data_IF_768848194046
#
_entry.id   IF_768848194046
#
_cell.length_a   1.000
_cell.length_b   1.000
_cell.length_c   1.000
_cell.angle_alpha   90.00
_cell.angle_beta   90.00
_cell.angle_gamma   90.00
#
_symmetry.space_group_name_H-M   'P 1'
#
loop_
_entity.id
_entity.type
_entity.pdbx_description
1 polymer ?
#
# COMPACT_ATOMS: atom_id res chain seq x y z
N UNK A 1 -2.00 -15.67 0.25
CA UNK A 1 -2.31 -15.18 1.88
C UNK A 1 -2.51 -17.22 2.61
N UNK A 2 -3.29 -16.72 3.77
CA UNK A 2 -3.98 -17.61 4.37
C UNK A 2 -5.34 -17.50 5.12
N UNK A 3 -6.45 -17.74 5.36
CA UNK A 3 -7.58 -17.11 5.52
C UNK A 3 -7.54 -15.90 6.53
N UNK A 4 -8.61 -14.95 6.57
CA UNK A 4 -8.84 -13.93 7.42
C UNK A 4 -8.48 -15.04 9.32
N UNK A 5 -7.88 -13.90 10.06
CA UNK A 5 -7.81 -14.68 11.68
C UNK A 5 -8.96 -14.81 12.57
N UNK A 6 -9.29 -15.58 12.63
CA UNK A 6 -10.12 -16.38 13.52
C UNK A 6 -11.15 -16.58 13.11
N UNK A 7 -11.17 -17.23 11.63
CA UNK A 7 -12.63 -17.30 11.35
C UNK A 7 -12.46 -19.15 11.35
N UNK A 8 -11.00 -19.85 11.12
CA UNK A 8 -10.63 -21.24 11.08
C UNK A 8 -9.70 -21.66 12.64
N UNK A 9 -10.53 -22.55 12.98
CA UNK A 9 -9.63 -22.78 14.98
C UNK A 9 -8.53 -22.96 14.37
N UNK A 10 -8.18 -23.82 13.55
CA UNK A 10 -7.00 -24.63 13.13
C UNK A 10 -6.20 -23.94 11.82
N UNK A 11 -6.02 -23.12 11.24
CA UNK A 11 -5.67 -22.13 10.12
C UNK A 11 -4.14 -22.21 11.14
N UNK A 12 -3.17 -22.49 10.41
CA UNK A 12 -1.87 -22.27 9.96
C UNK A 12 -1.53 -21.78 8.99
N UNK A 13 -0.47 -20.16 9.80
CA UNK A 13 0.35 -18.92 9.08
C UNK A 13 1.86 -19.04 9.03
N UNK A 14 1.80 -19.12 7.60
CA UNK A 14 3.25 -19.12 7.11
C UNK A 14 4.24 -17.96 7.27
N UNK A 15 4.99 -18.12 7.67
CA UNK A 15 5.54 -17.10 8.52
C UNK A 15 6.83 -17.04 6.89
N UNK A 16 7.00 -15.73 6.70
CA UNK A 16 8.19 -15.21 5.58
C UNK A 16 8.77 -14.33 5.99
N UNK A 17 10.20 -14.36 5.69
CA UNK A 17 11.38 -13.37 6.09
C UNK A 17 12.35 -13.35 4.78
N UNK A 18 12.57 -12.31 4.95
CA UNK A 18 12.99 -11.40 3.74
C UNK A 18 14.56 -9.97 4.17
N UNK A 19 15.91 -10.65 3.67
CA UNK A 19 16.76 -9.16 4.00
C UNK A 19 16.48 -8.27 2.95
N UNK A 20 16.33 -7.23 3.86
CA UNK A 20 16.40 -5.62 3.37
C UNK A 20 18.40 -5.76 2.42
N UNK A 21 18.01 -4.64 1.50
CA UNK A 21 19.38 -4.25 1.20
C UNK A 21 19.24 -2.63 1.28
N UNK A 22 20.13 -2.28 1.47
CA UNK A 22 20.27 -0.63 1.56
C UNK A 22 19.60 -0.09 0.20
N UNK A 23 18.81 1.22 0.75
CA UNK A 23 17.95 1.69 -0.43
C UNK A 23 16.36 1.01 -0.40
N UNK A 24 16.73 -0.38 -0.44
CA UNK A 24 14.91 -1.26 0.02
C UNK A 24 13.83 -0.86 0.19
N UNK A 25 12.89 -0.70 -0.31
CA UNK A 25 11.64 -0.14 0.57
C UNK A 25 10.45 -1.51 0.62
N UNK A 26 10.06 -1.50 1.34
CA UNK A 26 8.67 -2.07 1.76
C UNK A 26 7.85 -1.69 2.40
N UNK A 27 6.06 -1.76 1.28
CA UNK A 27 5.51 -1.45 1.50
C UNK A 27 4.23 -2.05 2.26
N UNK A 28 3.69 -1.61 2.93
CA UNK A 28 2.42 -2.63 3.71
C UNK A 28 1.31 -1.99 3.93
N UNK A 29 0.02 -2.62 2.95
CA UNK A 29 -1.23 -1.30 2.74
C UNK A 29 -2.70 -2.31 3.14
N UNK A 30 -3.59 -1.96 3.60
CA UNK A 30 -5.01 -2.13 3.21
C UNK A 30 -5.65 -2.16 1.92
N UNK A 31 -6.70 -3.28 1.28
CA UNK A 31 -6.90 -2.75 0.40
C UNK A 31 -7.76 -1.69 -0.42
N UNK A 32 -8.10 -0.85 0.99
CA UNK A 32 -8.82 0.40 0.82
C UNK A 32 -8.13 1.96 0.09
N UNK A 33 -6.59 1.26 0.25
CA UNK A 33 -5.42 1.87 -1.14
C UNK A 33 -5.88 1.61 -2.38
N UNK A 34 -6.09 0.26 -3.08
CA UNK A 34 -5.60 -0.29 -4.27
C UNK A 34 -7.13 -0.46 -4.89
N UNK A 35 -8.34 -0.61 -4.01
CA UNK A 35 -9.43 -0.87 -3.53
C UNK A 35 -10.04 0.62 -4.16
N UNK A 36 -9.90 1.72 -3.58
CA UNK A 36 -10.40 3.02 -3.76
C UNK A 36 -10.71 3.46 -5.65
N UNK A 37 -11.90 4.19 -5.42
CA UNK A 37 -12.54 3.97 -6.52
C UNK A 37 -13.04 5.74 -7.05
N UNK A 38 -12.48 6.20 -8.35
CA UNK A 38 -12.87 7.35 -8.97
C UNK A 38 -14.24 7.34 -9.12
N UNK A 39 -14.81 8.53 -9.79
CA UNK A 39 -15.95 9.08 -9.94
C UNK A 39 -16.42 7.80 -11.33
N UNK A 40 -15.69 7.52 -11.90
CA UNK A 40 -15.78 6.30 -12.70
C UNK A 40 -15.93 4.87 -12.69
N UNK A 41 -15.69 4.87 -11.35
CA UNK A 41 -16.00 3.83 -10.85
C UNK A 41 -14.61 2.90 -10.93
N UNK A 42 -13.56 3.44 -11.49
CA UNK A 42 -12.41 2.53 -11.25
C UNK A 42 -11.58 2.72 -10.49
N UNK A 43 -10.94 1.48 -9.85
CA UNK A 43 -9.89 0.96 -9.22
C UNK A 43 -8.60 1.58 -9.22
N UNK A 44 -7.49 2.15 -8.19
CA UNK A 44 -6.47 3.25 -8.02
C UNK A 44 -5.48 1.79 -8.62
N UNK A 45 -5.86 0.84 -7.98
CA UNK A 45 -5.31 -0.18 -8.23
C UNK A 45 -3.63 -0.24 -8.18
N UNK A 46 -3.11 -1.82 -7.99
CA UNK A 46 -1.46 -2.08 -8.31
C UNK A 46 -0.61 -1.27 -9.04
N UNK A 47 -0.86 -1.28 -10.08
CA UNK A 47 -0.10 -0.95 -11.26
C UNK A 47 0.37 0.67 -10.83
N UNK A 48 -0.41 1.73 -10.75
CA UNK A 48 -0.28 2.95 -10.34
C UNK A 48 0.48 3.16 -9.15
N UNK A 49 -0.23 2.02 -7.73
CA UNK A 49 0.73 2.03 -6.46
C UNK A 49 2.18 1.66 -6.85
N UNK A 50 2.42 0.92 -7.74
CA UNK A 50 3.82 0.22 -7.99
C UNK A 50 4.73 1.32 -8.95
N UNK A 51 4.01 2.12 -9.69
CA UNK A 51 4.47 3.01 -10.63
C UNK A 51 4.88 4.21 -9.84
N UNK A 52 3.67 4.74 -8.40
CA UNK A 52 4.35 5.57 -7.83
C UNK A 52 5.46 5.36 -7.32
N UNK A 53 5.64 4.13 -6.31
CA UNK A 53 6.77 3.67 -5.60
C UNK A 53 8.07 3.61 -6.22
N UNK A 54 8.23 3.18 -7.55
CA UNK A 54 9.04 3.16 -8.85
C UNK A 54 9.93 4.81 -8.86
N UNK A 55 8.63 5.55 -8.97
CA UNK A 55 9.02 7.03 -9.34
C UNK A 55 9.32 7.99 -8.13
N UNK A 56 9.23 7.43 -6.60
CA UNK A 56 9.75 8.53 -5.08
C UNK A 56 10.54 7.46 -4.82
N UNK A 57 11.42 6.69 -5.07
CA UNK A 57 12.61 5.83 -4.44
C UNK A 57 14.05 6.87 -4.27
N UNK A 58 13.72 8.38 -4.05
CA UNK A 58 14.57 9.13 -3.48
C UNK A 58 14.29 9.90 -2.16
N UNK A 59 12.71 9.64 -2.11
CA UNK A 59 11.69 9.96 -0.92
C UNK A 59 12.36 9.26 0.24
N UNK A 60 12.08 10.19 1.26
CA UNK A 60 12.40 9.56 3.02
C UNK A 60 10.72 8.23 3.15
N UNK A 61 10.89 7.71 3.80
CA UNK A 61 9.80 7.23 4.09
C UNK A 61 8.72 7.44 4.01
N UNK A 62 8.34 8.45 5.37
CA UNK A 62 7.85 9.39 5.46
C UNK A 62 7.15 10.03 3.88
N UNK A 63 7.79 10.72 3.75
CA UNK A 63 7.07 11.12 2.17
C UNK A 63 6.98 10.48 1.32
N UNK A 64 7.30 9.76 1.09
CA UNK A 64 7.21 8.53 0.02
C UNK A 64 5.71 7.83 0.48
N UNK A 65 5.27 7.59 2.21
CA UNK A 65 3.82 8.02 2.53
C UNK A 65 2.65 8.20 2.21
N UNK A 66 3.11 9.82 2.66
CA UNK A 66 2.21 11.19 1.92
C UNK A 66 1.94 10.95 0.48
N UNK A 67 3.30 11.11 -0.35
CA UNK A 67 3.15 10.89 -1.87
C UNK A 67 1.98 10.08 -2.54
N UNK A 68 2.32 8.48 -1.45
CA UNK A 68 0.87 7.43 -2.19
C UNK A 68 -0.60 7.94 -1.69
N UNK A 69 -0.96 8.45 -0.40
CA UNK A 69 -1.69 9.15 -0.01
C UNK A 69 -2.44 9.84 -0.65
N UNK A 70 -1.44 10.76 -1.44
CA UNK A 70 -1.96 12.01 -1.72
C UNK A 70 -1.92 11.70 -3.33
N UNK A 71 -1.88 10.63 -3.54
CA UNK A 71 -2.00 10.35 -5.23
C UNK A 71 -3.27 9.41 -4.95
N UNK A 72 -3.55 9.10 -4.30
CA UNK A 72 -4.90 8.06 -3.84
C UNK A 72 -6.12 9.29 -3.44
N UNK A 73 -6.01 10.42 -3.03
CA UNK A 73 -6.77 11.41 -3.15
C UNK A 73 -6.96 12.04 -4.18
N UNK A 74 -6.08 12.40 -4.87
CA UNK A 74 -5.77 12.80 -6.04
C UNK A 74 -6.42 11.94 -6.81
N UNK A 75 -6.78 10.97 -7.19
CA UNK A 75 -7.14 9.62 -8.31
C UNK A 75 -8.74 9.76 -8.15
N UNK A 76 -8.87 9.89 -6.22
CA UNK A 76 -10.23 10.16 -6.04
C UNK A 76 -11.22 10.90 -6.47
N UNK A 77 -10.68 11.80 -6.71
CA UNK A 77 -10.86 13.42 -6.94
C UNK A 77 -12.16 13.83 -5.76
N UNK A 78 -13.36 14.16 -5.82
CA UNK A 78 -14.60 14.71 -5.51
C UNK A 78 -15.00 13.26 -4.62
N UNK A 79 -14.70 12.24 -4.76
CA UNK A 79 -15.42 10.82 -4.37
C UNK A 79 -14.09 10.61 -2.40
N UNK A 80 -14.85 10.20 -1.82
CA UNK A 80 -14.80 9.58 -0.74
C UNK A 80 -14.12 7.72 -0.65
N UNK A 81 -13.23 7.69 0.09
CA UNK A 81 -12.33 6.26 0.05
C UNK A 81 -13.61 5.65 0.54
N UNK A 82 -13.75 4.19 -0.07
CA UNK A 82 -14.83 3.23 0.18
C UNK A 82 -14.13 2.30 1.21
N UNK A 83 -13.26 2.05 1.70
CA UNK A 83 -12.79 1.80 3.09
C UNK A 83 -11.57 2.61 3.26
N UNK A 84 -11.16 2.17 4.81
CA UNK A 84 -10.05 3.15 5.46
C UNK A 84 -9.07 2.59 4.83
N UNK A 85 -8.16 4.00 5.06
CA UNK A 85 -6.88 3.93 4.09
C UNK A 85 -5.63 3.68 5.34
N UNK A 86 -4.79 2.57 5.38
CA UNK A 86 -3.74 2.34 6.22
C UNK A 86 -2.76 1.70 4.96
N UNK A 87 -1.58 2.54 5.34
CA UNK A 87 -0.18 2.07 4.45
C UNK A 87 1.29 2.47 5.80
N UNK A 88 1.70 1.80 6.04
CA UNK A 88 3.15 1.22 6.30
C UNK A 88 3.93 1.66 5.46
N UNK A 89 5.31 2.12 5.71
CA UNK A 89 6.86 2.54 4.49
C UNK A 89 7.72 2.55 5.95
N UNK A 90 8.46 1.52 5.51
CA UNK A 90 9.84 0.96 5.60
C UNK A 90 10.82 1.11 4.51
N UNK A 91 12.36 2.12 5.14
CA UNK A 91 13.10 2.11 4.12
C UNK A 91 14.20 1.60 4.95
N UNK A 92 15.17 1.31 4.51
CA UNK A 92 16.39 0.95 4.53
C UNK A 92 17.48 1.82 4.45
N UNK A 93 18.02 2.90 5.18
CA UNK A 93 19.19 3.91 4.84
C UNK A 93 20.60 3.18 4.78
N UNK A 94 21.39 3.46 3.86
CA UNK A 94 22.39 3.27 3.35
C UNK A 94 23.38 3.66 4.65
#
# INVERSE_FOLDING_TARGET
GGPALGILKTSVYVEQSLEMSNGDILVAYSDGVTESRNSSGEFYGDDRLISKLLSSKSSTAAALGKEILEDVEMFLGDERPNDDLSLVVIKKLS
#
